data_IF_707442959121
#
_entry.id   IF_707442959121
#
_cell.length_a   1.000
_cell.length_b   1.000
_cell.length_c   1.000
_cell.angle_alpha   90.00
_cell.angle_beta   90.00
_cell.angle_gamma   90.00
#
_symmetry.space_group_name_H-M   'P 1'
#
loop_
_entity.id
_entity.type
_entity.pdbx_description
1 polymer ?
#
# COMPACT_ATOMS: atom_id res chain seq x y z
N UNK A 1 -6.38 -8.89 -12.26
CA UNK A 1 -6.57 -7.60 -12.81
C UNK A 1 -8.39 -7.53 -12.32
N UNK A 2 -8.21 -6.34 -11.07
CA UNK A 2 -8.97 -5.63 -10.43
C UNK A 2 -9.93 -5.27 -11.48
N UNK A 3 -11.71 -5.81 -11.41
CA UNK A 3 -12.22 -5.60 -12.37
C UNK A 3 -13.11 -4.15 -12.50
N UNK A 4 -12.51 -3.43 -11.22
CA UNK A 4 -13.60 -2.23 -11.28
C UNK A 4 -12.27 -0.89 -12.18
N UNK A 5 -10.70 -1.06 -12.15
CA UNK A 5 -10.36 -1.15 -12.90
C UNK A 5 -10.30 -0.39 -14.24
N UNK A 6 -11.38 -1.56 -15.10
CA UNK A 6 -11.47 -1.36 -16.37
C UNK A 6 -12.98 -0.59 -16.27
N UNK A 7 -13.58 -0.12 -15.47
CA UNK A 7 -14.94 0.54 -15.48
C UNK A 7 -14.76 1.40 -15.41
N UNK A 8 -13.35 2.31 -14.58
CA UNK A 8 -13.62 4.04 -14.04
C UNK A 8 -12.10 3.87 -14.72
N UNK A 9 -12.01 3.31 -15.69
CA UNK A 9 -10.93 3.70 -16.78
C UNK A 9 -11.16 5.08 -16.97
N UNK A 10 -9.84 6.13 -17.08
CA UNK A 10 -9.87 7.74 -17.49
C UNK A 10 -10.81 8.02 -18.98
N UNK A 11 -10.51 7.00 -19.76
CA UNK A 11 -10.96 7.30 -21.05
C UNK A 11 -12.65 7.01 -20.59
N UNK A 12 -13.59 6.26 -19.67
CA UNK A 12 -14.82 6.33 -19.62
C UNK A 12 -15.28 7.62 -18.70
N UNK A 13 -14.59 7.65 -18.00
CA UNK A 13 -14.45 9.20 -16.96
C UNK A 13 -14.70 10.33 -17.73
N UNK A 14 -13.76 10.32 -18.69
CA UNK A 14 -13.25 11.69 -19.58
C UNK A 14 -14.60 11.74 -21.02
N UNK A 15 -14.83 10.56 -20.99
CA UNK A 15 -16.30 10.96 -21.87
C UNK A 15 -17.43 11.44 -21.12
N UNK A 16 -17.24 10.39 -20.17
CA UNK A 16 -18.94 11.26 -19.59
C UNK A 16 -18.86 12.81 -19.31
N UNK A 17 -17.52 13.58 -18.55
CA UNK A 17 -17.56 14.42 -18.64
C UNK A 17 -17.69 15.36 -19.70
N UNK A 18 -17.21 15.15 -20.73
CA UNK A 18 -17.27 15.68 -22.45
C UNK A 18 -18.72 15.29 -22.96
N UNK A 19 -19.11 14.41 -22.82
CA UNK A 19 -20.58 14.44 -23.90
C UNK A 19 -21.74 14.40 -22.98
N UNK A 20 -21.82 13.83 -21.50
CA UNK A 20 -22.88 13.67 -20.70
C UNK A 20 -23.35 12.36 -20.50
N UNK A 21 -23.04 11.20 -22.02
CA UNK A 21 -23.74 10.25 -22.61
C UNK A 21 -22.89 9.40 -22.85
N UNK A 22 -23.43 8.00 -22.32
CA UNK A 22 -22.28 7.22 -22.42
C UNK A 22 -23.06 6.04 -22.92
N UNK A 23 -22.64 5.20 -24.20
CA UNK A 23 -23.33 3.61 -24.96
C UNK A 23 -22.54 2.73 -23.74
N UNK A 24 -23.48 1.76 -23.17
CA UNK A 24 -22.78 0.83 -22.88
C UNK A 24 -23.12 -0.46 -23.17
N UNK A 25 -22.63 -1.48 -23.79
CA UNK A 25 -22.83 -2.54 -24.77
C UNK A 25 -23.14 -3.55 -23.74
N UNK A 26 -24.05 -4.87 -24.47
CA UNK A 26 -24.61 -5.97 -23.74
C UNK A 26 -23.46 -6.50 -22.85
N UNK A 27 -22.75 -6.55 -23.11
CA UNK A 27 -21.45 -6.83 -22.65
C UNK A 27 -21.36 -6.54 -21.18
N UNK A 28 -20.75 -5.30 -20.94
CA UNK A 28 -20.72 -4.34 -20.00
C UNK A 28 -22.13 -4.24 -18.98
N UNK A 29 -23.32 -4.10 -19.63
CA UNK A 29 -24.41 -4.80 -18.84
C UNK A 29 -24.55 -5.73 -18.21
N UNK A 30 -24.16 -7.02 -19.08
CA UNK A 30 -23.97 -8.13 -18.03
C UNK A 30 -23.24 -8.27 -17.01
N UNK A 31 -21.72 -7.98 -17.58
CA UNK A 31 -20.84 -8.00 -16.08
C UNK A 31 -21.02 -6.78 -14.96
N UNK A 32 -21.94 -5.88 -15.31
CA UNK A 32 -22.36 -4.84 -13.89
C UNK A 32 -23.17 -5.63 -13.18
N UNK A 33 -24.34 -6.18 -14.25
CA UNK A 33 -25.24 -6.92 -13.06
C UNK A 33 -24.58 -8.48 -12.52
N UNK A 34 -23.89 -8.82 -12.80
CA UNK A 34 -22.42 -9.96 -12.33
C UNK A 34 -21.67 -9.67 -10.96
N UNK A 35 -21.54 -8.35 -10.93
CA UNK A 35 -21.27 -7.61 -10.01
C UNK A 35 -21.86 -7.01 -9.21
N UNK A 36 -23.19 -6.41 -9.41
CA UNK A 36 -23.87 -6.58 -8.53
C UNK A 36 -24.55 -7.29 -7.90
N UNK A 37 -24.51 -8.51 -8.31
CA UNK A 37 -24.46 -9.50 -7.16
C UNK A 37 -23.68 -10.53 -5.89
N UNK A 38 -22.50 -9.77 -6.55
CA UNK A 38 -21.53 -10.28 -5.70
C UNK A 38 -21.48 -9.54 -4.16
N UNK A 39 -21.16 -9.89 -2.97
CA UNK A 39 -21.65 -9.59 -1.57
C UNK A 39 -21.27 -7.98 -1.47
N UNK A 40 -19.88 -7.85 -1.52
CA UNK A 40 -19.24 -6.98 -1.96
C UNK A 40 -19.74 -5.68 -2.43
N UNK A 41 -21.18 -5.83 -3.67
CA UNK A 41 -21.41 -4.75 -4.02
C UNK A 41 -22.63 -4.03 -2.64
N UNK A 42 -23.39 -4.65 -1.96
CA UNK A 42 -23.85 -4.20 -0.65
C UNK A 42 -23.38 -3.24 0.43
N UNK A 43 -21.70 -3.44 0.39
CA UNK A 43 -21.29 -2.52 1.11
C UNK A 43 -20.39 -1.30 0.27
N UNK A 44 -20.38 -1.08 -1.28
CA UNK A 44 -19.64 -0.18 -2.07
C UNK A 44 -20.75 0.49 -2.42
N UNK A 45 -22.10 0.04 -2.29
CA UNK A 45 -23.60 0.84 -3.15
C UNK A 45 -24.56 1.26 -1.95
N UNK A 46 -25.28 2.38 -1.51
CA UNK A 46 -26.64 2.48 -0.76
C UNK A 46 -27.46 1.11 -1.42
N UNK A 47 -28.48 0.41 -0.31
CA UNK A 47 -29.67 -0.50 -1.01
C UNK A 47 -30.31 0.67 -1.84
N UNK A 48 -29.90 1.34 -1.96
CA UNK A 48 -31.47 2.37 -2.94
C UNK A 48 -30.79 2.81 -4.60
N UNK A 49 -29.00 2.42 -4.28
CA UNK A 49 -28.60 3.07 -5.42
C UNK A 49 -28.67 1.81 -5.98
N UNK A 50 -27.91 0.37 -5.67
CA UNK A 50 -27.62 -0.77 -5.94
C UNK A 50 -29.20 -1.33 -6.38
N UNK A 51 -30.53 -1.29 -5.90
CA UNK A 51 -31.84 -1.76 -6.16
C UNK A 51 -32.77 -0.70 -7.54
N UNK A 52 -31.90 0.56 -7.43
CA UNK A 52 -31.99 1.15 -8.78
C UNK A 52 -31.09 0.31 -10.18
N UNK A 53 -30.08 0.16 -10.04
CA UNK A 53 -29.07 -0.31 -10.99
C UNK A 53 -29.42 -1.91 -11.13
N UNK A 54 -29.90 -2.47 -10.52
CA UNK A 54 -30.76 -3.92 -10.45
C UNK A 54 -31.50 -3.54 -11.36
N UNK A 55 -32.66 -2.81 -11.08
CA UNK A 55 -33.83 -2.59 -12.11
C UNK A 55 -33.55 -2.43 -13.15
N UNK A 56 -32.28 -1.26 -13.37
CA UNK A 56 -32.06 -1.07 -15.12
C UNK A 56 -31.57 -2.05 -15.92
N UNK A 57 -30.75 -2.97 -14.99
CA UNK A 57 -30.41 -4.36 -15.44
C UNK A 57 -31.29 -5.67 -15.13
N UNK A 58 -32.41 -5.63 -14.85
CA UNK A 58 -33.54 -6.58 -14.98
C UNK A 58 -33.32 -7.27 -16.37
N UNK A 59 -33.30 -6.68 -17.55
CA UNK A 59 -33.38 -7.71 -19.04
C UNK A 59 -32.33 -7.99 -19.28
N UNK A 60 -31.31 -7.99 -18.44
CA UNK A 60 -29.60 -8.40 -19.12
C UNK A 60 -29.48 -10.02 -18.36
N UNK A 61 -28.73 -10.33 -19.05
CA UNK A 61 -28.15 -11.52 -18.74
C UNK A 61 -27.28 -11.44 -17.48
N UNK A 62 -27.22 -11.88 -16.91
CA UNK A 62 -25.73 -12.41 -16.09
C UNK A 62 -24.34 -13.13 -16.48
N UNK A 63 -23.58 -12.34 -16.85
CA UNK A 63 -22.00 -13.34 -17.35
C UNK A 63 -22.09 -14.36 -15.99
N UNK A 64 -21.96 -15.59 -16.46
CA UNK A 64 -21.19 -16.54 -15.26
C UNK A 64 -20.25 -16.67 -16.08
N UNK A 65 -18.89 -16.50 -14.99
CA UNK A 65 -17.53 -17.03 -15.32
C UNK A 65 -16.77 -17.78 -14.28
N UNK A 66 -17.55 -18.44 -13.23
CA UNK A 66 -17.72 -19.53 -12.53
C UNK A 66 -16.64 -20.92 -13.20
N UNK A 67 -17.90 -21.28 -14.40
CA UNK A 67 -17.38 -22.71 -14.73
C UNK A 67 -15.73 -22.52 -15.31
N UNK A 68 -15.78 -21.44 -15.85
CA UNK A 68 -14.73 -21.35 -17.12
C UNK A 68 -12.98 -20.21 -16.34
N UNK A 69 -13.36 -19.80 -15.02
CA UNK A 69 -12.24 -19.18 -14.44
C UNK A 69 -11.98 -19.74 -13.43
N UNK A 70 -10.85 -20.31 -13.04
CA UNK A 70 -10.29 -21.08 -11.63
C UNK A 70 -9.05 -20.44 -11.50
N UNK A 71 -9.23 -19.80 -10.11
CA UNK A 71 -8.13 -19.04 -9.59
C UNK A 71 -7.26 -20.01 -9.26
N UNK A 72 -5.88 -19.89 -10.10
CA UNK A 72 -4.58 -20.36 -9.26
C UNK A 72 -3.87 -20.29 -7.83
N UNK A 73 -3.66 -21.43 -7.73
CA UNK A 73 -3.47 -21.04 -5.68
C UNK A 73 -4.54 -21.33 -4.98
N UNK A 74 -6.25 -21.21 -5.32
CA UNK A 74 -6.94 -21.51 -4.74
C UNK A 74 -7.21 -20.21 -3.24
N UNK A 75 -6.13 -18.64 -3.81
CA UNK A 75 -5.92 -17.68 -2.36
C UNK A 75 -7.24 -17.27 -2.39
N UNK A 76 -7.80 -16.98 -1.32
CA UNK A 76 -9.39 -16.15 -0.76
C UNK A 76 -8.74 -14.40 -0.99
N UNK A 77 -9.83 -14.36 -2.00
CA UNK A 77 -9.47 -12.54 -1.95
C UNK A 77 -9.81 -11.83 -0.47
N UNK A 78 -9.09 -11.41 0.06
CA UNK A 78 -9.10 -10.55 1.03
C UNK A 78 -10.24 -9.17 -0.03
N UNK A 79 -11.08 -9.03 0.68
CA UNK A 79 -12.10 -7.79 0.65
C UNK A 79 -11.04 -6.43 0.79
N UNK A 80 -11.35 -6.07 -0.54
CA UNK A 80 -10.54 -4.53 -1.17
C UNK A 80 -11.73 -3.46 -0.52
N UNK A 81 -12.63 -3.61 0.04
CA UNK A 81 -13.31 -2.90 0.40
C UNK A 81 -13.83 -2.48 1.99
N UNK A 82 -13.84 -1.49 2.29
CA UNK A 82 -13.90 -1.00 3.96
C UNK A 82 -15.42 0.00 3.91
N UNK A 83 -16.19 -0.15 4.63
CA UNK A 83 -17.05 0.64 4.82
C UNK A 83 -17.18 1.85 5.02
N UNK A 84 -16.18 2.13 6.03
CA UNK A 84 -15.97 3.75 5.93
C UNK A 84 -14.64 4.56 4.69
N UNK A 85 -15.02 3.98 4.07
CA UNK A 85 -13.98 4.55 2.55
C UNK A 85 -14.97 5.76 1.91
N UNK A 86 -16.19 5.36 1.87
CA UNK A 86 -16.93 6.35 1.14
C UNK A 86 -17.41 7.35 2.26
N UNK A 87 -17.25 7.21 3.62
CA UNK A 87 -17.32 8.24 4.38
C UNK A 87 -16.36 9.44 4.90
N UNK A 88 -15.11 8.37 5.06
CA UNK A 88 -13.34 9.30 4.62
C UNK A 88 -13.44 9.84 3.32
N UNK A 89 -13.60 9.54 2.05
CA UNK A 89 -13.98 10.09 0.91
C UNK A 89 -14.22 11.36 1.08
N UNK A 90 -15.58 11.35 1.31
CA UNK A 90 -16.47 12.92 1.57
C UNK A 90 -15.82 13.62 2.49
N UNK A 91 -15.32 13.41 3.58
CA UNK A 91 -14.68 14.08 4.46
C UNK A 91 -13.21 15.18 4.03
N UNK A 92 -12.37 13.89 3.16
CA UNK A 92 -11.31 14.48 2.42
C UNK A 92 -11.75 15.57 1.18
N UNK A 93 -12.54 14.86 0.32
CA UNK A 93 -13.14 16.03 -0.72
C UNK A 93 -14.05 17.20 0.21
N UNK A 94 -14.90 17.26 0.49
CA UNK A 94 -15.35 18.42 1.56
C UNK A 94 -13.86 19.24 2.23
N UNK A 95 -12.96 19.03 2.31
CA UNK A 95 -11.96 19.51 3.31
C UNK A 95 -12.53 19.99 4.69
N UNK A 96 -13.30 18.93 5.02
CA UNK A 96 -13.61 19.05 6.88
C UNK A 96 -12.68 18.51 7.75
N UNK A 97 -12.42 19.16 8.64
CA UNK A 97 -12.20 18.36 9.33
C UNK A 97 -12.68 17.20 10.28
N UNK A 98 -11.83 16.35 10.77
CA UNK A 98 -12.58 15.14 11.25
C UNK A 98 -12.50 14.50 12.83
N UNK A 99 -13.26 14.17 14.04
CA UNK A 99 -12.99 13.78 14.89
C UNK A 99 -12.96 12.32 15.42
N UNK A 100 -11.76 11.59 15.67
CA UNK A 100 -11.70 10.40 15.09
C UNK A 100 -11.63 9.42 16.79
N UNK A 101 -12.38 7.98 16.71
CA UNK A 101 -12.13 7.44 18.21
C UNK A 101 -11.88 6.19 17.40
N UNK A 102 -10.20 5.88 17.67
CA UNK A 102 -9.55 4.55 17.27
C UNK A 102 -8.61 3.72 17.83
N UNK A 103 -8.81 2.59 18.01
CA UNK A 103 -7.60 1.66 18.65
C UNK A 103 -5.93 1.64 18.24
N UNK A 104 -5.20 1.76 19.34
CA UNK A 104 -3.83 1.63 19.70
C UNK A 104 -3.90 -0.08 19.04
N UNK A 105 -2.25 -0.26 18.93
CA UNK A 105 -1.23 -1.62 18.91
C UNK A 105 -2.00 -2.41 20.06
N UNK A 106 -1.92 -2.08 20.93
CA UNK A 106 -2.28 -2.31 22.35
C UNK A 106 -3.50 -2.59 22.68
N UNK A 107 -4.17 -2.83 22.21
CA UNK A 107 -6.05 -2.61 22.54
C UNK A 107 -6.56 -1.61 23.30
N UNK A 108 -5.65 -0.39 23.49
CA UNK A 108 -5.96 1.10 24.02
C UNK A 108 -7.04 1.77 22.99
N UNK A 109 -7.77 2.04 23.62
CA UNK A 109 -8.49 3.33 22.31
C UNK A 109 -8.74 4.75 22.47
N UNK A 110 -8.26 5.36 21.60
CA UNK A 110 -7.89 6.82 21.47
C UNK A 110 -9.66 7.34 21.25
N UNK A 111 -9.99 8.12 21.82
CA UNK A 111 -11.46 9.04 22.06
C UNK A 111 -11.16 10.31 21.43
N UNK A 112 -11.90 10.63 20.73
CA UNK A 112 -11.98 12.11 20.14
C UNK A 112 -10.94 12.71 19.61
N UNK A 113 -10.36 12.23 19.08
CA UNK A 113 -9.14 12.97 18.37
C UNK A 113 -9.84 13.75 17.51
N UNK A 114 -9.40 15.20 17.66
CA UNK A 114 -9.41 15.75 16.43
C UNK A 114 -8.43 16.33 15.45
N UNK A 115 -8.58 16.14 13.73
CA UNK A 115 -7.88 16.21 12.95
C UNK A 115 -8.21 16.68 11.86
N UNK A 116 -7.64 16.54 10.61
CA UNK A 116 -7.61 16.31 9.36
C UNK A 116 -7.00 15.37 8.73
N UNK A 117 -8.48 15.04 7.61
CA UNK A 117 -8.45 14.13 6.66
C UNK A 117 -7.54 14.31 5.58
N UNK A 118 -6.20 13.50 4.86
CA UNK A 118 -5.43 14.39 4.03
C UNK A 118 -6.00 13.09 3.26
N UNK A 119 -5.38 11.86 2.79
CA UNK A 119 -6.01 10.82 2.12
C UNK A 119 -6.08 9.43 2.44
N UNK A 120 -6.68 8.47 1.26
CA UNK A 120 -6.64 7.39 1.47
C UNK A 120 -5.79 6.42 1.15
N UNK A 121 -5.03 5.64 1.82
CA UNK A 121 -3.66 4.63 1.15
C UNK A 121 -4.14 3.14 1.59
N UNK A 122 -4.01 2.65 0.17
CA UNK A 122 -4.13 0.72 0.17
C UNK A 122 -2.40 0.58 0.22
N UNK A 123 -2.42 -0.12 1.02
CA UNK A 123 -0.90 -1.01 1.32
C UNK A 123 -1.27 -2.82 0.72
N UNK A 124 -0.48 -2.39 -0.26
CA UNK A 124 -0.61 -3.38 -1.20
C UNK A 124 0.46 -4.42 -0.29
N UNK A 125 0.90 -4.61 0.42
CA UNK A 125 1.82 -5.41 1.35
C UNK A 125 0.78 -6.41 2.70
N UNK A 126 0.71 -5.37 3.44
CA UNK A 126 -0.91 -5.75 4.04
C UNK A 126 -2.15 -5.99 4.12
N UNK A 127 -2.61 -5.45 2.61
CA UNK A 127 -3.67 -5.28 1.62
C UNK A 127 -4.99 -4.93 2.83
N UNK A 128 -4.32 -3.84 3.00
CA UNK A 128 -5.38 -3.07 4.25
C UNK A 128 -5.16 -1.48 4.09
N UNK A 129 -6.06 -0.99 4.15
CA UNK A 129 -6.42 0.42 3.96
C UNK A 129 -6.27 1.48 5.40
N UNK A 130 -6.03 2.80 4.89
CA UNK A 130 -5.24 3.12 5.92
C UNK A 130 -5.84 4.59 5.88
N UNK A 131 -5.94 5.72 6.50
CA UNK A 131 -6.47 6.97 6.76
C UNK A 131 -5.36 7.72 6.87
N UNK A 132 -4.31 8.78 6.24
CA UNK A 132 -3.54 9.61 6.40
C UNK A 132 -4.14 10.88 7.01
N UNK A 133 -4.02 11.17 7.79
CA UNK A 133 -4.34 12.35 8.59
C UNK A 133 -4.12 13.16 9.43
N UNK A 134 -3.58 14.56 9.35
CA UNK A 134 -2.93 15.12 10.41
C UNK A 134 -3.56 15.61 11.82
N UNK A 135 -3.04 15.25 13.03
CA UNK A 135 -3.31 15.36 14.29
C UNK A 135 -3.27 16.97 14.59
N UNK A 136 -4.38 17.20 14.73
CA UNK A 136 -4.45 18.64 15.37
C UNK A 136 -3.38 19.63 16.20
N UNK A 137 -3.68 18.82 17.63
CA UNK A 137 -3.08 18.81 18.97
C UNK A 137 -1.76 18.59 18.51
N UNK A 138 -1.44 17.47 18.21
CA UNK A 138 0.25 16.56 18.23
C UNK A 138 0.87 17.38 17.03
N UNK A 139 0.29 18.17 16.33
CA UNK A 139 0.61 19.10 14.87
C UNK A 139 1.88 17.52 14.37
N UNK A 140 0.97 16.53 14.10
CA UNK A 140 1.77 15.62 13.15
C UNK A 140 1.04 14.57 12.44
N UNK A 141 1.68 14.17 11.52
CA UNK A 141 1.05 13.40 10.48
C UNK A 141 1.01 12.25 10.54
N UNK A 142 0.00 11.61 11.05
CA UNK A 142 -0.47 10.11 11.41
C UNK A 142 -1.29 9.28 10.19
N UNK A 143 -0.85 7.67 10.55
CA UNK A 143 -1.51 6.64 9.48
C UNK A 143 -2.45 5.79 10.07
N UNK A 144 -3.64 5.77 9.99
CA UNK A 144 -4.36 4.57 10.79
C UNK A 144 -5.21 3.94 10.19
N UNK A 145 -5.05 2.61 10.65
CA UNK A 145 -5.71 1.63 10.09
C UNK A 145 -7.44 1.92 9.97
N UNK A 146 -8.07 1.87 8.81
CA UNK A 146 -9.45 1.62 8.72
C UNK A 146 -10.36 1.07 9.49
N UNK A 147 -9.81 -0.81 9.71
CA UNK A 147 -10.18 -1.31 10.60
C UNK A 147 -10.02 -0.99 12.03
N UNK A 148 -9.27 -0.22 12.41
CA UNK A 148 -9.08 0.18 13.58
C UNK A 148 -10.13 1.78 13.91
N UNK A 149 -10.57 2.37 13.08
CA UNK A 149 -11.08 3.44 13.28
C UNK A 149 -12.62 2.97 13.72
N UNK A 150 -13.03 2.78 15.20
CA UNK A 150 -14.12 2.78 15.86
C UNK A 150 -15.38 3.88 15.47
N UNK A 151 -15.12 4.95 15.36
CA UNK A 151 -15.84 6.64 15.03
C UNK A 151 -15.67 7.09 14.40
N UNK A 152 -16.05 7.79 13.60
CA UNK A 152 -15.47 9.05 12.73
C UNK A 152 -16.52 10.04 12.70
N UNK A 153 -16.59 11.15 12.93
CA UNK A 153 -17.67 12.35 12.50
C UNK A 153 -17.16 13.71 12.19
N UNK A 154 -17.81 14.60 11.38
CA UNK A 154 -17.10 15.45 10.79
C UNK A 154 -17.12 16.53 11.48
N UNK A 155 -16.12 17.65 11.69
CA UNK A 155 -15.83 18.94 12.14
C UNK A 155 -15.95 19.90 11.50
N UNK A 156 -16.56 20.52 11.86
CA UNK A 156 -16.23 21.98 10.94
C UNK A 156 -14.89 22.38 10.92
N UNK A 157 -14.70 23.27 9.94
CA UNK A 157 -12.88 23.70 9.65
C UNK A 157 -12.89 24.71 8.87
N UNK A 158 -12.39 25.85 9.02
CA UNK A 158 -12.35 27.44 8.29
C UNK A 158 -11.08 26.92 7.01
N UNK A 159 -12.01 27.56 6.15
CA UNK A 159 -11.28 26.81 4.75
C UNK A 159 -9.61 27.45 5.35
N UNK A 160 -9.01 28.60 5.78
CA UNK A 160 -7.48 28.50 6.06
C UNK A 160 -6.99 27.90 6.63
N UNK A 161 -7.53 27.43 7.72
CA UNK A 161 -6.86 26.54 8.64
C UNK A 161 -6.36 25.21 7.36
N UNK A 162 -7.57 24.55 7.27
CA UNK A 162 -7.51 23.58 6.10
C UNK A 162 -6.20 23.53 5.36
N UNK A 163 -5.96 24.99 4.42
CA UNK A 163 -4.98 24.81 3.75
C UNK A 163 -3.54 25.32 4.03
N UNK A 164 -3.49 25.71 5.56
CA UNK A 164 -2.17 25.83 5.74
C UNK A 164 -1.59 24.52 6.77
N UNK A 165 -2.59 23.57 6.85
CA UNK A 165 -2.33 22.28 7.48
C UNK A 165 -1.93 21.22 6.26
N UNK A 166 -3.07 21.56 4.77
CA UNK A 166 -1.89 21.04 3.86
C UNK A 166 -0.71 21.03 3.55
N UNK A 167 -0.16 22.28 3.56
CA UNK A 167 1.10 22.88 3.20
C UNK A 167 2.08 22.12 4.05
N UNK A 168 1.73 22.03 5.80
CA UNK A 168 2.58 21.36 6.51
C UNK A 168 2.60 19.89 6.61
N UNK A 169 1.62 19.46 5.67
CA UNK A 169 1.54 17.97 5.13
C UNK A 169 2.23 17.22 3.87
N UNK A 170 2.09 18.56 3.47
CA UNK A 170 3.11 18.63 2.12
C UNK A 170 4.53 18.40 2.40
N UNK A 171 4.72 19.65 3.35
CA UNK A 171 6.11 20.00 3.76
C UNK A 171 6.79 18.25 4.51
N UNK A 172 5.91 18.07 5.45
CA UNK A 172 6.33 16.27 6.00
C UNK A 172 6.46 15.32 5.06
N UNK A 173 5.97 15.40 4.04
CA UNK A 173 5.67 14.53 2.87
C UNK A 173 6.89 14.37 2.45
N UNK A 174 7.37 15.50 2.23
CA UNK A 174 8.73 15.72 0.83
C UNK A 174 9.94 15.85 2.06
N UNK A 175 9.66 16.46 3.08
CA UNK A 175 10.80 15.67 4.36
C UNK A 175 10.94 14.46 4.58
N UNK A 176 10.40 13.42 4.07
CA UNK A 176 10.20 12.21 4.71
C UNK A 176 10.53 10.87 3.16
N UNK A 177 10.86 11.84 2.32
CA UNK A 177 10.96 10.91 0.85
C UNK A 177 12.53 10.88 0.81
N UNK A 178 12.90 9.93 1.13
CA UNK A 178 14.56 8.78 0.89
C UNK A 178 14.88 8.48 -1.17
N UNK A 179 15.79 8.25 -0.68
CA UNK A 179 16.66 7.76 -1.91
C UNK A 179 17.41 6.72 -1.53
N UNK A 180 17.27 5.86 -2.30
CA UNK A 180 17.93 4.52 -2.71
C UNK A 180 18.63 4.15 -4.10
N UNK A 181 19.56 3.32 -4.26
CA UNK A 181 20.56 3.36 -5.51
C UNK A 181 20.40 1.70 -5.28
N UNK A 182 19.81 0.43 -6.40
CA UNK A 182 19.71 -0.55 -6.63
C UNK A 182 20.40 -0.33 -7.80
N UNK A 183 21.71 -1.67 -7.80
CA UNK A 183 22.32 -2.61 -8.82
C UNK A 183 21.34 -3.45 -9.67
N UNK A 184 21.32 -3.93 -10.81
CA UNK A 184 21.26 -4.72 -11.46
C UNK A 184 22.62 -5.75 -11.14
N UNK A 185 22.35 -6.83 -11.28
CA UNK A 185 23.53 -8.20 -11.26
C UNK A 185 23.83 -8.51 -12.41
N UNK A 186 24.77 -8.18 -12.80
CA UNK A 186 25.41 -8.11 -14.38
C UNK A 186 24.75 -9.65 -15.39
N UNK A 187 25.12 -10.55 -14.77
CA UNK A 187 24.47 -11.88 -15.01
C UNK A 187 22.65 -11.99 -15.60
N UNK A 188 22.43 -10.70 -14.70
CA UNK A 188 20.39 -10.63 -15.46
C UNK A 188 20.54 -9.77 -15.70
N UNK A 189 21.22 -8.71 -17.11
CA UNK A 189 20.85 -7.92 -17.74
C UNK A 189 19.80 -8.17 -18.64
N UNK A 190 20.26 -9.44 -19.09
CA UNK A 190 18.97 -10.33 -19.81
C UNK A 190 17.63 -10.12 -19.23
N UNK A 191 17.49 -9.64 -18.16
CA UNK A 191 15.96 -9.86 -17.13
C UNK A 191 15.65 -8.24 -16.98
N UNK A 192 16.15 -7.41 -17.29
CA UNK A 192 16.03 -5.81 -17.07
C UNK A 192 14.64 -5.59 -17.54
N UNK A 193 14.02 -5.39 -18.42
CA UNK A 193 12.71 -5.18 -18.62
C UNK A 193 11.43 -5.60 -17.21
N UNK A 194 12.05 -6.98 -16.93
CA UNK A 194 11.23 -7.64 -15.89
C UNK A 194 11.75 -7.07 -14.83
N UNK A 195 12.93 -6.76 -14.06
CA UNK A 195 13.15 -6.17 -13.17
C UNK A 195 12.80 -4.67 -12.74
N UNK A 196 13.07 -4.12 -14.32
CA UNK A 196 12.27 -2.49 -14.05
C UNK A 196 11.04 -2.79 -13.82
N UNK A 197 10.35 -3.80 -14.42
CA UNK A 197 9.12 -3.50 -13.80
C UNK A 197 8.66 -3.65 -12.77
N UNK A 198 9.20 -4.39 -12.01
CA UNK A 198 9.26 -4.63 -10.32
C UNK A 198 9.01 -3.44 -9.49
N UNK A 199 9.98 -2.44 -10.38
CA UNK A 199 9.70 -0.99 -9.58
C UNK A 199 8.52 0.09 -10.52
N UNK A 200 7.89 -0.40 -10.97
CA UNK A 200 7.58 0.65 -12.02
C UNK A 200 6.47 1.55 -11.51
N UNK A 201 6.03 0.93 -9.55
CA UNK A 201 5.34 2.14 -9.16
C UNK A 201 6.19 2.90 -8.74
N UNK A 202 7.42 3.00 -8.40
CA UNK A 202 8.47 4.35 -7.67
C UNK A 202 8.80 5.08 -8.90
N UNK A 203 8.96 6.27 -8.35
CA UNK A 203 9.63 7.00 -8.82
C UNK A 203 11.25 6.63 -9.39
N UNK A 204 11.70 6.31 -10.52
CA UNK A 204 12.99 6.22 -10.42
C UNK A 204 13.57 6.45 -11.98
N UNK A 205 14.86 6.65 -11.88
CA UNK A 205 16.29 6.70 -13.24
C UNK A 205 17.02 5.68 -12.91
N UNK A 206 17.51 5.22 -14.58
CA UNK A 206 17.82 4.12 -14.67
C UNK A 206 19.12 4.91 -15.13
N UNK A 207 20.40 3.99 -14.90
CA UNK A 207 21.76 4.50 -15.36
C UNK A 207 22.47 3.65 -16.46
N UNK A 208 23.03 3.56 -16.99
CA UNK A 208 23.91 2.41 -17.62
C UNK A 208 25.44 2.98 -17.28
N UNK A 209 26.47 2.05 -16.78
CA UNK A 209 27.76 2.48 -16.63
C UNK A 209 27.89 0.73 -17.57
N UNK A 210 29.02 0.87 -18.30
CA UNK A 210 29.49 0.74 -19.88
C UNK A 210 30.72 0.20 -18.94
N UNK A 211 31.50 0.54 -18.16
CA UNK A 211 33.13 0.14 -17.58
C UNK A 211 32.26 -1.32 -17.03
N UNK A 212 31.51 -1.63 -15.98
CA UNK A 212 31.21 -2.25 -15.57
C UNK A 212 29.72 -3.01 -15.61
N UNK A 213 29.48 -3.00 -17.26
CA UNK A 213 28.25 -3.59 -18.14
C UNK A 213 26.95 -3.96 -16.41
N UNK A 214 26.60 -2.82 -16.15
CA UNK A 214 25.29 -2.84 -15.15
C UNK A 214 24.87 -1.67 -14.73
N UNK A 215 23.47 -1.51 -14.70
CA UNK A 215 22.31 -0.91 -14.97
C UNK A 215 21.99 -0.49 -12.90
N UNK A 216 22.02 0.89 -13.06
CA UNK A 216 21.78 1.06 -11.36
C UNK A 216 20.15 1.81 -11.59
N UNK A 217 19.83 2.03 -10.88
CA UNK A 217 18.28 2.17 -10.78
C UNK A 217 18.23 3.12 -9.28
N UNK A 218 18.37 4.35 -9.32
CA UNK A 218 17.57 5.46 -8.92
C UNK A 218 16.37 5.74 -8.49
N UNK A 219 15.72 5.25 -7.03
CA UNK A 219 14.38 5.25 -6.72
C UNK A 219 14.27 6.53 -5.57
N UNK A 220 13.25 7.13 -6.00
CA UNK A 220 12.51 8.47 -4.85
C UNK A 220 11.06 7.56 -4.65
N UNK A 221 11.31 7.42 -2.51
CA UNK A 221 10.38 6.47 -2.19
C UNK A 221 9.61 7.24 -0.84
N UNK A 222 8.35 7.75 -0.73
CA UNK A 222 7.90 8.47 0.19
C UNK A 222 8.62 7.21 1.59
N UNK A 223 9.06 7.61 2.63
CA UNK A 223 9.71 7.30 3.84
C UNK A 223 8.86 6.14 4.58
N UNK A 224 7.13 5.81 4.32
CA UNK A 224 6.15 5.10 4.29
C UNK A 224 6.18 3.56 3.56
N UNK A 225 6.59 3.65 2.46
CA UNK A 225 7.01 2.80 1.49
C UNK A 225 8.29 2.05 1.08
N UNK A 226 9.10 2.64 2.62
CA UNK A 226 10.45 1.44 2.27
C UNK A 226 10.50 0.31 2.27
N UNK A 227 9.02 -0.23 3.18
CA UNK A 227 9.10 -1.80 3.48
C UNK A 227 8.41 -2.51 1.88
N UNK A 228 7.51 -1.77 1.55
CA UNK A 228 7.05 -2.01 -0.09
C UNK A 228 8.15 -2.60 -0.76
N UNK A 229 9.42 -1.31 -1.23
CA UNK A 229 10.66 -1.50 -1.55
C UNK A 229 11.26 -2.66 -1.48
N UNK A 230 11.22 -3.01 -0.20
CA UNK A 230 11.78 -4.23 0.51
C UNK A 230 11.37 -5.44 0.01
N UNK A 231 10.23 -5.29 0.16
CA UNK A 231 9.17 -6.75 -0.59
C UNK A 231 9.53 -6.99 -1.91
N UNK A 232 9.72 -5.86 -3.01
CA UNK A 232 10.24 -5.69 -3.67
C UNK A 232 11.74 -6.55 -4.15
N UNK A 233 12.33 -5.96 -3.25
CA UNK A 233 13.82 -5.80 -3.63
C UNK A 233 14.35 -7.35 -3.24
N UNK A 234 13.18 -8.24 -2.02
CA UNK A 234 13.33 -9.37 -1.95
C UNK A 234 12.58 -10.72 -2.68
N UNK A 235 12.18 -9.86 -3.43
CA UNK A 235 11.42 -10.63 -4.36
C UNK A 235 12.07 -11.01 -5.86
N UNK A 236 12.99 -10.05 -5.93
CA UNK A 236 14.26 -10.34 -6.94
C UNK A 236 15.71 -10.69 -6.74
N UNK A 237 15.55 -10.84 -4.83
CA UNK A 237 16.61 -11.65 -5.18
C UNK A 237 17.74 -11.09 -5.31
N UNK A 238 18.43 -12.72 -5.58
CA UNK A 238 19.85 -12.57 -6.37
C UNK A 238 20.74 -11.42 -7.45
N UNK A 239 19.27 -11.13 -8.15
CA UNK A 239 19.03 -9.88 -9.18
C UNK A 239 19.68 -8.88 -8.90
N UNK A 240 19.36 -8.65 -8.05
CA UNK A 240 19.50 -7.26 -7.49
C UNK A 240 19.91 -6.58 -6.05
N UNK A 241 20.56 -5.75 -6.59
CA UNK A 241 22.09 -5.44 -4.99
C UNK A 241 21.88 -4.12 -4.57
N UNK A 242 21.06 -3.81 -3.17
CA UNK A 242 21.27 -2.32 -2.48
C UNK A 242 22.35 -1.58 -2.62
N UNK A 243 23.05 -0.74 -3.67
CA UNK A 243 23.69 0.12 -3.49
C UNK A 243 23.96 1.14 -2.30
N UNK A 244 22.59 2.16 -2.29
CA UNK A 244 22.87 3.18 -1.05
C UNK A 244 21.59 3.21 -0.87
N UNK A 245 21.27 3.48 0.39
CA UNK A 245 20.15 3.33 1.33
C UNK A 245 20.63 2.52 2.70
N UNK A 246 20.82 3.28 3.66
CA UNK A 246 21.73 2.44 4.90
C UNK A 246 20.51 1.59 5.63
N UNK A 247 19.31 2.27 5.53
CA UNK A 247 18.19 1.56 6.22
C UNK A 247 17.66 0.46 5.41
N UNK A 248 17.73 0.35 3.59
CA UNK A 248 17.50 -0.70 3.27
C UNK A 248 18.66 -2.19 3.43
N UNK A 249 19.75 -1.93 3.24
CA UNK A 249 21.29 -2.38 3.50
C UNK A 249 20.96 -3.04 4.41
N UNK A 250 20.67 -2.73 5.71
CA UNK A 250 20.82 -3.12 6.73
C UNK A 250 19.49 -3.61 7.00
N UNK A 251 18.32 -3.58 7.00
CA UNK A 251 16.72 -4.62 6.51
C UNK A 251 17.00 -5.79 5.97
N UNK A 252 17.69 -5.56 4.85
CA UNK A 252 18.46 -6.39 3.97
C UNK A 252 19.22 -7.79 4.42
N UNK A 253 19.84 -7.07 5.11
CA UNK A 253 21.33 -7.62 6.19
C UNK A 253 20.40 -8.49 7.06
N UNK A 254 19.48 -7.76 7.51
CA UNK A 254 19.16 -8.63 9.29
C UNK A 254 18.09 -9.52 8.82
N UNK A 255 16.99 -9.57 7.21
CA UNK A 255 16.35 -10.43 6.90
C UNK A 255 17.06 -11.70 6.93
N UNK A 256 18.39 -11.43 5.73
CA UNK A 256 18.86 -12.60 5.34
C UNK A 256 19.92 -13.52 6.31
N UNK A 257 20.10 -12.84 7.15
CA UNK A 257 20.70 -13.52 8.21
C UNK A 257 19.70 -14.17 9.12
N UNK A 258 18.77 -13.85 9.90
CA UNK A 258 17.44 -14.64 10.19
C UNK A 258 17.14 -15.86 9.43
N UNK A 259 16.78 -15.42 7.82
CA UNK A 259 16.81 -16.39 7.18
C UNK A 259 17.45 -17.85 6.96
N UNK A 260 19.31 -17.63 7.29
CA UNK A 260 20.46 -18.16 7.12
C UNK A 260 20.36 -19.34 8.48
N UNK A 261 20.17 -18.38 10.16
CA UNK A 261 20.36 -18.81 10.76
C UNK A 261 18.89 -20.27 11.11
N UNK A 262 17.38 -19.99 10.49
CA UNK A 262 16.42 -20.58 10.32
C UNK A 262 16.69 -22.17 9.37
N UNK A 263 18.24 -22.07 8.27
CA UNK A 263 18.46 -23.03 7.50
C UNK A 263 19.94 -23.54 8.45
N UNK A 264 20.17 -23.50 9.60
CA UNK A 264 21.27 -23.70 10.50
C UNK A 264 22.94 -22.97 10.18
N UNK A 265 22.80 -22.20 8.71
CA UNK A 265 23.84 -22.27 7.75
C UNK A 265 24.45 -20.55 8.85
N UNK A 266 24.10 -20.38 9.54
CA UNK A 266 24.83 -19.39 10.57
C UNK A 266 24.36 -19.51 11.95
N UNK A 267 25.34 -19.16 12.95
CA UNK A 267 24.87 -19.69 14.19
C UNK A 267 23.62 -18.65 15.00
N UNK A 268 22.77 -18.87 15.81
CA UNK A 268 21.82 -18.17 16.49
C UNK A 268 22.75 -16.81 17.24
N UNK A 269 22.24 -15.70 17.15
CA UNK A 269 23.18 -14.61 17.60
C UNK A 269 23.05 -14.87 19.68
N UNK A 270 22.48 -15.84 19.97
CA UNK A 270 22.28 -16.40 21.54
C UNK A 270 23.55 -16.91 21.65
N UNK A 271 24.20 -17.93 21.16
CA UNK A 271 25.49 -18.58 21.12
C UNK A 271 26.86 -18.26 21.57
N UNK A 272 26.63 -17.30 20.70
CA UNK A 272 28.03 -16.59 20.41
C UNK A 272 27.86 -15.36 21.63
N UNK A 273 26.84 -14.96 22.52
CA UNK A 273 27.26 -14.50 23.48
C UNK A 273 27.16 -15.16 24.80
N UNK A 274 27.08 -16.79 25.04
CA UNK A 274 27.09 -17.59 26.24
C UNK A 274 28.79 -18.08 25.77
N UNK A 275 29.47 -18.29 24.42
CA UNK A 275 30.79 -18.40 23.77
C UNK A 275 31.44 -17.51 24.24
N UNK A 276 31.28 -16.23 24.19
CA UNK A 276 32.54 -15.16 24.80
C UNK A 276 32.49 -14.73 26.09
N UNK A 277 31.54 -15.01 27.10
CA UNK A 277 31.32 -15.60 28.32
C UNK A 277 31.75 -16.38 28.67
N UNK A 278 32.22 -17.77 28.42
CA UNK A 278 32.82 -19.01 28.50
C UNK A 278 34.38 -19.08 28.56
N UNK A 279 34.55 -18.32 27.63
CA UNK A 279 35.92 -18.11 27.17
C UNK A 279 36.93 -17.23 27.79
N UNK A 280 35.79 -15.95 28.15
CA UNK A 280 36.62 -14.86 29.06
C UNK A 280 36.51 -15.48 30.52
N UNK A 281 35.80 -16.32 30.91
CA UNK A 281 35.39 -16.84 32.36
C UNK A 281 36.73 -17.75 32.25
N UNK A 282 36.91 -18.61 31.63
CA UNK A 282 38.56 -19.53 31.59
C UNK A 282 39.63 -18.86 31.36
N UNK A 283 39.78 -16.84 31.09
CA UNK A 283 40.62 -16.86 30.99
C UNK A 283 41.33 -16.25 32.57
N UNK A 284 39.65 -15.90 33.17
CA UNK A 284 39.67 -15.49 34.71
C UNK A 284 40.61 -16.32 35.28
N UNK A 285 39.85 -17.31 35.20
CA UNK A 285 40.41 -18.65 36.36
C UNK A 285 41.49 -18.99 36.47
N UNK A 286 42.56 -18.69 35.17
CA UNK A 286 44.02 -19.30 34.60
C UNK A 286 45.13 -17.88 35.24
N UNK A 287 44.71 -16.69 36.07
CA UNK A 287 45.43 -15.72 36.63
C UNK A 287 44.90 -15.88 37.92
#
# INVERSE_FOLDING_TARGET
MNLFEKIFNYQIISRLENSGTFMITSQERAWLKTMLQHPAAAEAFTPETKEKLLGLLHQNASMDVSEHLIQKACSQEKQVYHPLLRTMRRYISQRSGIRLTYELKNGRARTEHSGFPYKLEYSMVKREWYLLWYHLRQRSLMSTRLSKIKNAAPEPMEPGDAESILDKIHQTLESRKTEAEIEIVQAYNSELSRILYAFSCFEKDVHYNADTDTYRVKLRIPGDEAEYLLSKIRFLGKRVRVVEGNYLKRRMLESSTMALERYGLVPAKKELTSQTIEENSKTIARQ
#
